data_IF_917640560177
#
_entry.id   IF_917640560177
#
_cell.length_a   1.000
_cell.length_b   1.000
_cell.length_c   1.000
_cell.angle_alpha   90.00
_cell.angle_beta   90.00
_cell.angle_gamma   90.00
#
_symmetry.space_group_name_H-M   'P 1'
#
loop_
_entity.id
_entity.type
_entity.pdbx_description
1 polymer ?
#
# COMPACT_ATOMS: atom_id res chain seq x y z
N UNK A 1 2.45 -11.34 1.16
CA UNK A 1 2.42 -11.89 0.10
C UNK A 1 1.81 -13.34 0.46
N UNK A 2 2.06 -13.89 0.86
CA UNK A 2 1.09 -15.64 1.07
C UNK A 2 -0.69 -15.73 0.78
N UNK A 3 -1.20 -14.60 1.09
CA UNK A 3 -2.55 -14.83 1.48
C UNK A 3 -2.99 -14.43 -0.17
N UNK A 4 -2.69 -13.23 -0.99
CA UNK A 4 -3.20 -13.22 -1.91
C UNK A 4 -2.05 -13.50 -3.27
N UNK A 5 -1.44 -12.58 -3.58
CA UNK A 5 -0.24 -13.04 -4.46
C UNK A 5 0.04 -14.26 -4.52
N UNK A 6 0.10 -14.88 -3.91
CA UNK A 6 1.20 -16.28 -4.39
C UNK A 6 -0.09 -17.27 -4.73
N UNK A 7 -1.00 -17.22 -3.73
CA UNK A 7 -2.12 -18.07 -3.84
C UNK A 7 -3.11 -17.81 -5.44
N UNK A 8 -2.90 -16.34 -6.06
CA UNK A 8 -3.79 -16.48 -6.91
C UNK A 8 -2.97 -15.68 -8.38
N UNK A 9 -2.09 -14.99 -7.63
CA UNK A 9 -0.71 -14.23 -8.99
C UNK A 9 0.48 -14.77 -8.85
N UNK A 10 0.66 -15.63 -8.09
CA UNK A 10 1.69 -16.34 -8.01
C UNK A 10 2.57 -17.43 -8.97
N UNK A 11 3.86 -17.89 -9.00
CA UNK A 11 4.47 -18.25 -10.05
C UNK A 11 3.89 -19.73 -10.30
N UNK A 12 3.64 -20.11 -9.63
CA UNK A 12 2.55 -21.76 -9.33
C UNK A 12 1.08 -21.80 -10.16
N UNK A 13 0.55 -20.93 -10.76
CA UNK A 13 -0.36 -20.72 -11.09
C UNK A 13 -0.31 -20.66 -12.49
N UNK A 14 -1.81 -21.04 -12.99
CA UNK A 14 -1.13 -21.59 -14.57
C UNK A 14 -2.37 -21.24 -15.31
N UNK A 15 -3.41 -20.39 -14.78
CA UNK A 15 -4.45 -19.48 -15.51
C UNK A 15 -4.28 -18.20 -16.78
N UNK A 16 -2.76 -17.91 -16.53
CA UNK A 16 -2.20 -16.64 -17.60
C UNK A 16 -0.70 -17.03 -17.23
N UNK A 17 0.34 -16.70 -18.41
CA UNK A 17 1.44 -16.52 -18.42
C UNK A 17 1.90 -15.13 -16.61
N UNK A 18 3.21 -15.69 -16.24
CA UNK A 18 3.61 -15.32 -14.89
C UNK A 18 3.82 -13.40 -15.11
N UNK A 19 3.74 -12.94 -16.31
CA UNK A 19 3.99 -11.72 -16.74
C UNK A 19 2.59 -11.24 -16.99
N UNK A 20 1.73 -11.69 -17.14
CA UNK A 20 -0.12 -11.47 -17.00
C UNK A 20 -0.59 -11.62 -15.82
N UNK A 21 -0.03 -12.35 -15.24
CA UNK A 21 -0.65 -12.12 -14.04
C UNK A 21 -0.02 -11.54 -13.04
N UNK A 22 1.54 -11.06 -12.85
CA UNK A 22 2.18 -10.34 -11.92
C UNK A 22 1.85 -8.72 -12.67
N UNK A 23 1.48 -8.53 -14.01
CA UNK A 23 0.38 -7.41 -14.44
C UNK A 23 -0.88 -7.24 -13.83
N UNK A 24 -1.62 -7.98 -13.65
CA UNK A 24 -3.17 -7.92 -12.92
C UNK A 24 -3.21 -7.98 -11.69
N UNK A 25 -2.34 -8.26 -10.72
CA UNK A 25 -1.71 -8.05 -9.09
C UNK A 25 -1.90 -6.59 -9.07
N UNK A 26 -0.20 -5.98 -10.21
CA UNK A 26 -0.50 -4.26 -9.99
C UNK A 26 -1.55 -3.73 -10.29
N UNK A 27 -2.24 -4.01 -11.13
CA UNK A 27 -3.82 -3.51 -11.74
C UNK A 27 -4.60 -3.37 -10.38
N UNK A 28 -4.53 -4.85 -9.70
CA UNK A 28 -5.66 -4.93 -8.71
C UNK A 28 -4.57 -4.10 -7.36
N UNK A 29 -3.43 -4.17 -7.21
CA UNK A 29 -2.90 -2.88 -6.36
C UNK A 29 -3.34 -1.56 -6.21
N UNK A 30 -3.12 -0.79 -7.25
CA UNK A 30 -3.46 0.38 -8.11
C UNK A 30 -5.05 0.74 -7.63
N UNK A 31 -5.95 0.08 -8.20
CA UNK A 31 -6.91 0.34 -7.96
C UNK A 31 -7.70 -0.19 -6.50
N UNK A 32 -6.78 -0.36 -5.58
CA UNK A 32 -7.23 -0.84 -4.13
C UNK A 32 -6.70 0.57 -3.57
N UNK A 33 -5.41 1.14 -3.87
CA UNK A 33 -5.21 2.45 -3.09
C UNK A 33 -5.59 3.34 -4.13
N UNK A 34 -6.28 3.76 -5.01
CA UNK A 34 -6.99 4.68 -5.32
C UNK A 34 -8.52 4.71 -4.88
N UNK A 35 -8.98 3.45 -4.44
CA UNK A 35 -10.15 3.09 -3.51
C UNK A 35 -9.41 3.96 -2.15
N UNK A 36 -8.80 3.32 -1.57
CA UNK A 36 -8.28 3.88 -0.19
C UNK A 36 -7.55 5.55 -0.43
N UNK A 37 -7.25 5.61 -1.42
CA UNK A 37 -7.08 7.35 -0.88
C UNK A 37 -8.29 7.99 -1.15
N UNK A 38 -9.18 7.99 -2.10
CA UNK A 38 -10.40 8.45 -2.05
C UNK A 38 -11.11 8.47 -0.75
N UNK A 39 -11.22 7.25 0.30
CA UNK A 39 -11.47 7.68 1.32
C UNK A 39 -10.58 7.84 2.61
N UNK A 40 -9.33 8.55 2.30
CA UNK A 40 -9.01 9.29 3.40
C UNK A 40 -9.71 10.79 3.79
N UNK A 41 -9.50 10.68 5.14
CA UNK A 41 -10.11 12.15 5.79
C UNK A 41 -8.71 12.86 5.16
N UNK A 42 -9.41 14.46 5.13
CA UNK A 42 -8.35 15.45 4.22
C UNK A 42 -7.63 15.56 5.17
N UNK A 43 -7.83 15.84 6.63
CA UNK A 43 -7.11 16.50 8.16
C UNK A 43 -6.12 15.07 7.85
N UNK A 44 -5.91 14.08 7.28
CA UNK A 44 -5.22 12.86 7.44
C UNK A 44 -3.80 13.47 6.89
N UNK A 45 -4.00 14.20 5.18
CA UNK A 45 -2.98 14.38 4.49
C UNK A 45 -2.05 15.88 5.39
N UNK A 46 -2.81 16.71 6.00
CA UNK A 46 -2.44 17.80 6.72
C UNK A 46 -1.82 17.45 7.85
N UNK A 47 -1.75 16.75 8.80
CA UNK A 47 -1.69 15.78 10.19
C UNK A 47 -0.25 15.42 9.49
N UNK A 48 0.00 14.34 8.42
CA UNK A 48 1.36 13.92 7.91
C UNK A 48 2.06 14.63 8.05
N UNK A 49 2.09 15.88 6.99
CA UNK A 49 2.68 16.96 6.62
C UNK A 49 3.93 17.50 8.13
N UNK A 50 2.61 17.68 9.01
CA UNK A 50 3.19 18.22 9.83
C UNK A 50 4.05 17.57 11.04
N UNK A 51 4.05 16.00 10.90
CA UNK A 51 4.87 15.30 11.69
C UNK A 51 6.30 15.58 11.83
N UNK A 52 6.56 15.83 13.35
CA UNK A 52 7.86 15.79 13.13
C UNK A 52 8.73 14.65 13.85
N UNK A 53 9.45 13.85 13.28
CA UNK A 53 10.03 12.19 14.11
C UNK A 53 11.22 13.04 15.08
N UNK A 54 10.87 12.24 16.16
CA UNK A 54 12.07 12.40 17.15
C UNK A 54 12.29 11.24 17.53
N UNK A 55 13.55 10.66 16.91
CA UNK A 55 14.05 9.58 17.04
C UNK A 55 12.98 8.64 16.93
N UNK A 56 12.06 8.57 16.27
CA UNK A 56 11.18 7.41 16.07
C UNK A 56 12.07 5.99 16.19
N UNK A 57 12.74 5.72 14.99
CA UNK A 57 12.90 4.29 15.19
C UNK A 57 14.75 4.59 15.28
N UNK A 58 15.22 3.48 16.02
CA UNK A 58 16.73 3.16 16.12
C UNK A 58 17.51 3.15 15.04
N UNK A 59 16.89 2.78 14.55
CA UNK A 59 17.64 2.29 13.22
C UNK A 59 17.88 3.41 11.46
N UNK A 60 16.86 4.00 11.54
CA UNK A 60 16.92 5.39 10.71
C UNK A 60 16.65 6.42 11.27
N UNK A 61 16.99 7.60 11.02
CA UNK A 61 18.01 8.82 10.98
C UNK A 61 16.45 9.90 10.65
N UNK A 62 16.39 10.78 11.51
CA UNK A 62 14.82 11.45 11.41
C UNK A 62 14.81 12.29 9.99
N UNK A 63 16.19 12.52 9.62
CA UNK A 63 15.62 13.48 8.26
C UNK A 63 15.40 12.35 7.47
N UNK A 64 15.71 11.13 7.31
CA UNK A 64 15.16 10.15 6.33
C UNK A 64 13.62 9.98 6.55
N UNK A 65 13.14 10.05 7.89
CA UNK A 65 11.70 9.79 7.86
C UNK A 65 10.77 11.31 7.08
N UNK A 66 11.53 12.24 7.37
CA UNK A 66 11.26 13.45 6.95
C UNK A 66 11.18 13.54 5.15
N UNK A 67 11.97 13.34 5.00
CA UNK A 67 12.18 12.89 3.42
C UNK A 67 11.13 11.89 2.98
N UNK A 68 10.80 10.72 3.41
CA UNK A 68 10.37 10.00 3.11
C UNK A 68 8.33 11.07 3.51
N UNK A 69 7.99 11.03 4.51
CA UNK A 69 6.44 11.78 4.69
C UNK A 69 6.74 12.98 3.89
N UNK A 70 7.81 13.96 3.78
CA UNK A 70 7.29 15.01 2.13
C UNK A 70 6.95 14.24 1.19
N UNK A 71 7.49 13.27 0.53
CA UNK A 71 7.63 12.25 -0.50
C UNK A 71 6.47 11.99 -0.70
N UNK A 72 5.82 11.12 0.18
CA UNK A 72 4.34 10.67 0.56
C UNK A 72 3.23 11.56 0.70
N UNK A 73 3.48 12.70 1.24
CA UNK A 73 2.30 13.78 1.45
C UNK A 73 2.26 14.27 -0.36
N UNK A 74 3.31 14.73 -0.98
CA UNK A 74 3.41 15.53 -2.21
C UNK A 74 2.38 13.99 -3.40
N UNK A 75 2.68 13.28 -3.07
CA UNK A 75 1.96 12.13 -3.70
C UNK A 75 0.28 11.71 -3.85
N UNK A 76 0.15 12.15 -1.85
CA UNK A 76 -1.38 12.26 -1.02
C UNK A 76 -1.88 13.51 -2.05
N UNK A 77 -1.40 14.55 -1.97
CA UNK A 77 -2.28 16.02 -2.56
C UNK A 77 -2.20 16.13 -3.86
N UNK A 78 -1.48 15.74 -4.71
CA UNK A 78 -1.37 15.81 -5.94
C UNK A 78 -2.81 14.83 -6.48
N UNK A 79 -2.56 14.08 -5.75
CA UNK A 79 -3.50 13.13 -6.84
C UNK A 79 -3.68 12.63 -7.98
N UNK A 80 -1.58 12.91 -8.38
CA UNK A 80 -1.17 12.36 -9.28
C UNK A 80 -1.04 10.93 -9.21
N UNK A 81 -1.31 9.80 -9.90
CA UNK A 81 -1.45 8.69 -10.17
C UNK A 81 -0.44 8.18 -9.36
N UNK A 82 -0.20 7.42 -8.35
CA UNK A 82 0.53 6.61 -7.69
C UNK A 82 1.80 6.26 -8.40
N UNK A 83 2.81 7.01 -8.76
CA UNK A 83 3.81 6.38 -9.99
C UNK A 83 4.01 4.79 -9.67
N UNK A 84 3.45 3.99 -8.99
CA UNK A 84 4.12 2.95 -9.30
C UNK A 84 3.37 2.13 -10.55
N UNK A 85 2.40 2.92 -11.30
CA UNK A 85 1.79 2.28 -12.76
C UNK A 85 2.70 2.62 -13.68
N UNK A 86 3.38 3.51 -13.60
CA UNK A 86 4.44 4.31 -14.83
C UNK A 86 5.83 3.30 -14.66
N UNK A 87 6.05 3.05 -13.40
CA UNK A 87 7.31 2.89 -13.10
C UNK A 87 7.64 0.87 -13.58
N UNK A 88 6.30 0.23 -12.85
CA UNK A 88 5.75 -0.81 -13.77
C UNK A 88 5.99 -0.90 -15.00
N UNK A 89 4.93 -0.19 -15.82
CA UNK A 89 4.62 -0.24 -17.40
C UNK A 89 5.89 -0.05 -17.92
N UNK A 90 6.80 0.93 -17.77
CA UNK A 90 8.30 1.30 -18.47
C UNK A 90 8.94 0.10 -18.03
N UNK A 91 9.24 -0.85 -17.26
CA UNK A 91 10.23 -1.73 -16.92
C UNK A 91 9.82 -3.12 -17.64
N UNK A 92 8.32 -3.32 -18.02
CA UNK A 92 8.09 -4.55 -18.53
C UNK A 92 7.63 -4.33 -20.01
N UNK A 93 7.51 -3.23 -20.20
CA UNK A 93 6.59 -2.30 -21.85
C UNK A 93 5.23 -2.57 -22.05
N UNK A 94 4.49 -2.63 -20.77
CA UNK A 94 3.17 -2.44 -20.74
C UNK A 94 3.00 -0.91 -21.12
N UNK A 95 1.85 -0.94 -21.98
CA UNK A 95 1.18 0.21 -21.93
C UNK A 95 0.65 1.11 -20.66
N UNK A 96 1.03 1.89 -20.08
CA UNK A 96 0.35 2.87 -19.02
C UNK A 96 -1.37 3.10 -19.35
N UNK A 97 -1.60 3.59 -20.45
CA UNK A 97 -2.81 3.69 -20.83
C UNK A 97 -3.95 2.81 -20.69
N UNK A 98 -3.45 1.32 -20.70
CA UNK A 98 -4.51 0.14 -21.16
C UNK A 98 -4.46 -0.08 -19.66
N UNK A 99 -3.66 0.36 -18.54
CA UNK A 99 -3.80 0.53 -17.16
C UNK A 99 -4.59 1.18 -16.73
N UNK A 100 -4.48 2.04 -17.11
CA UNK A 100 -5.65 3.26 -16.69
C UNK A 100 -7.22 3.05 -17.38
N UNK A 101 -6.93 2.93 -18.31
CA UNK A 101 -8.57 1.91 -19.21
C UNK A 101 -9.01 0.75 -18.00
N UNK A 102 -8.00 0.13 -17.67
CA UNK A 102 -8.44 -1.02 -16.69
C UNK A 102 -8.99 -0.88 -15.55
N UNK A 103 -8.21 -0.33 -14.47
CA UNK A 103 -8.55 0.84 -13.50
C UNK A 103 -9.92 1.64 -13.36
N UNK A 104 -10.01 2.37 -14.17
CA UNK A 104 -11.23 3.02 -14.17
C UNK A 104 -12.48 2.54 -14.64
N UNK A 105 -12.70 1.33 -15.13
CA UNK A 105 -13.85 0.68 -15.50
C UNK A 105 -13.70 -0.96 -14.52
N UNK A 106 -14.94 -0.82 -13.78
CA UNK A 106 -15.72 -1.67 -13.29
C UNK A 106 -16.16 -3.29 -13.62
N UNK A 107 -16.54 -2.96 -14.46
CA UNK A 107 -16.63 -4.39 -15.63
C UNK A 107 -15.54 -5.06 -15.89
N UNK A 108 -14.21 -3.72 -16.78
CA UNK A 108 -13.17 -4.77 -16.71
C UNK A 108 -12.42 -5.26 -15.50
N UNK A 109 -12.59 -4.74 -14.45
CA UNK A 109 -11.80 -5.12 -13.19
C UNK A 109 -12.84 -6.47 -12.82
N UNK A 110 -13.76 -6.74 -13.06
CA UNK A 110 -14.70 -8.10 -12.74
C UNK A 110 -14.48 -9.30 -13.30
N UNK A 111 -14.23 -8.83 -15.15
CA UNK A 111 -13.71 -9.77 -16.21
C UNK A 111 -12.42 -10.43 -16.05
N UNK A 112 -11.38 -9.52 -15.76
CA UNK A 112 -9.87 -9.40 -15.74
C UNK A 112 -9.57 -9.95 -14.10
N UNK A 113 -9.85 -9.53 -13.30
CA UNK A 113 -9.09 -9.25 -11.93
C UNK A 113 -9.98 -10.52 -11.28
N UNK A 114 -11.29 -10.00 -10.94
CA UNK A 114 -12.10 -10.24 -9.91
C UNK A 114 -13.13 -12.12 -10.24
N UNK A 115 -12.52 -12.35 -11.27
CA UNK A 115 -13.01 -13.63 -11.83
C UNK A 115 -12.06 -14.45 -11.22
N UNK A 116 -10.97 -13.85 -10.46
CA UNK A 116 -9.62 -14.49 -9.82
C UNK A 116 -9.76 -15.17 -8.36
N UNK A 117 -10.03 -13.34 -8.02
CA UNK A 117 -10.21 -13.63 -6.80
C UNK A 117 -11.29 -12.80 -5.94
N UNK A 118 -12.23 -13.26 -5.28
CA UNK A 118 -13.36 -12.60 -4.66
C UNK A 118 -13.04 -11.58 -4.14
N UNK A 119 -13.90 -10.34 -3.90
CA UNK A 119 -13.68 -9.16 -3.01
C UNK A 119 -13.99 -9.80 -1.95
N UNK A 120 -15.21 -10.47 -1.19
CA UNK A 120 -14.80 -11.22 0.14
C UNK A 120 -13.33 -11.56 0.42
N UNK A 121 -12.45 -12.11 -0.14
CA UNK A 121 -11.58 -12.91 -0.05
C UNK A 121 -10.60 -11.14 0.14
N UNK A 122 -10.83 -10.22 -0.35
CA UNK A 122 -10.11 -8.93 -0.24
C UNK A 122 -10.44 -8.07 0.97
N UNK A 123 -11.74 -8.41 0.87
CA UNK A 123 -12.34 -7.57 2.18
C UNK A 123 -11.98 -8.25 3.69
N UNK A 124 -12.10 -9.37 3.63
CA UNK A 124 -11.22 -10.67 4.91
C UNK A 124 -9.60 -10.38 4.90
N UNK A 125 -8.81 -10.78 3.66
CA UNK A 125 -7.28 -9.89 4.10
C UNK A 125 -7.38 -8.60 4.47
N UNK A 126 -7.85 -7.10 4.05
CA UNK A 126 -8.30 -6.21 4.49
C UNK A 126 -7.94 -5.96 6.45
N UNK A 127 -9.12 -6.63 6.61
CA UNK A 127 -9.84 -6.73 8.08
C UNK A 127 -8.99 -7.45 8.42
N UNK A 128 -7.91 -8.39 8.41
CA UNK A 128 -7.01 -8.96 9.31
C UNK A 128 -5.54 -8.23 9.37
N UNK A 129 -5.46 -7.55 8.17
CA UNK A 129 -4.16 -6.68 8.14
C UNK A 129 -4.10 -5.77 8.69
N UNK A 130 -5.64 -4.83 9.21
CA UNK A 130 -5.24 -3.66 9.55
C UNK A 130 -5.03 -4.32 11.26
N UNK A 131 -6.04 -5.35 11.73
CA UNK A 131 -6.00 -5.42 12.98
C UNK A 131 -4.72 -6.22 13.25
N UNK A 132 -3.55 -6.98 12.42
CA UNK A 132 -2.41 -6.83 13.05
C UNK A 132 -1.04 -5.90 12.63
N UNK A 133 -1.31 -4.48 12.09
CA UNK A 133 -0.43 -3.58 12.51
C UNK A 133 -1.48 -2.85 13.89
N UNK A 134 -2.69 -2.73 14.04
CA UNK A 134 -2.83 -2.18 14.89
C UNK A 134 -2.21 -2.46 16.04
N UNK A 135 -2.47 -4.31 16.34
CA UNK A 135 -1.59 -4.92 17.22
C UNK A 135 -0.20 -4.55 17.51
N UNK A 136 0.94 -4.30 16.08
CA UNK A 136 2.14 -4.68 15.55
C UNK A 136 2.47 -2.85 16.39
N UNK A 137 1.59 -2.18 16.23
CA UNK A 137 1.48 -0.31 16.53
C UNK A 137 1.32 0.31 18.12
N UNK A 138 0.67 -0.79 18.30
CA UNK A 138 0.19 -0.44 20.16
C UNK A 138 1.52 -1.35 20.55
N UNK A 139 2.19 -2.77 20.78
CA UNK A 139 3.06 -3.03 20.79
C UNK A 139 4.62 -1.79 20.57
N UNK A 140 4.66 -1.67 19.56
CA UNK A 140 5.97 -0.84 19.53
C UNK A 140 5.80 0.86 20.40
N UNK A 141 4.41 1.16 20.30
CA UNK A 141 4.49 2.73 21.40
C UNK A 141 4.20 2.11 22.70
N UNK A 142 4.32 1.22 22.85
CA UNK A 142 4.26 0.79 24.58
C UNK A 142 5.66 0.54 24.82
N UNK A 143 6.11 -0.14 23.67
CA UNK A 143 7.72 -0.54 24.42
C UNK A 143 8.50 1.03 24.35
N UNK A 144 8.08 1.93 23.59
CA UNK A 144 8.83 3.11 23.76
C UNK A 144 8.55 3.72 25.13
N UNK A 145 7.42 3.63 25.51
CA UNK A 145 7.23 4.34 26.68
C UNK A 145 7.76 3.67 27.76
N UNK A 146 7.71 2.61 27.67
CA UNK A 146 8.19 1.55 29.13
C UNK A 146 9.96 1.83 28.70
N UNK A 147 10.88 2.24 27.83
CA UNK A 147 12.05 2.26 27.64
C UNK A 147 12.28 3.83 27.68
N UNK A 148 11.42 4.79 27.75
CA UNK A 148 11.69 6.25 28.15
C UNK A 148 11.56 6.67 29.70
N UNK A 149 10.56 5.49 30.89
CA UNK A 149 10.53 5.54 31.78
C UNK A 149 11.71 5.08 32.61
N UNK A 150 12.16 4.10 31.82
CA UNK A 150 13.69 3.64 32.38
C UNK A 150 14.44 4.35 32.32
N UNK A 151 14.95 5.40 31.48
CA UNK A 151 16.11 6.35 31.36
C UNK A 151 15.46 7.39 32.24
N UNK A 152 14.41 7.98 32.44
CA UNK A 152 14.12 8.83 33.75
C UNK A 152 14.09 8.52 34.94
N UNK A 153 14.46 7.45 35.01
CA UNK A 153 14.47 6.82 36.87
C UNK A 153 16.25 7.03 37.20
N UNK A 154 17.30 7.20 36.25
CA UNK A 154 18.39 6.73 36.53
C UNK A 154 18.87 8.57 36.43
#
# INVERSE_FOLDING_TARGET
>A
MKDIFEPVFGPYQAWETFSQRLYLHNVLRSYLDEKVIASLPPEVISALQNVIPRQWLSFVQDESLIQWRDFLSAQLQSGEHIRTIEVFASRHGIDPAAFHTMINSEERMESNVFVHISRQQLDDYRMNLISQNIELIENYLSDLTSSANRLSSS
#
